data_IF_348523768271
#
_entry.id   IF_348523768271
#
_cell.length_a   1.000
_cell.length_b   1.000
_cell.length_c   1.000
_cell.angle_alpha   90.00
_cell.angle_beta   90.00
_cell.angle_gamma   90.00
#
_symmetry.space_group_name_H-M   'P 1'
#
loop_
_entity.id
_entity.type
_entity.pdbx_description
1 polymer ?
#
# COMPACT_ATOMS: atom_id res chain seq x y z
N UNK A 1 -2.57 18.55 83.01
CA UNK A 1 -3.20 17.85 81.95
C UNK A 1 -4.61 18.48 80.54
N UNK A 2 -3.79 19.84 80.43
CA UNK A 2 -4.33 20.25 79.23
C UNK A 2 -3.66 20.71 78.07
N UNK A 3 -2.17 21.16 77.76
CA UNK A 3 -1.75 20.96 76.71
C UNK A 3 -1.60 19.84 75.79
N UNK A 4 -1.58 18.37 76.43
CA UNK A 4 -1.57 17.20 75.21
C UNK A 4 -2.64 16.62 74.65
N UNK A 5 -3.84 17.21 74.97
CA UNK A 5 -4.70 17.47 74.36
C UNK A 5 -5.10 17.89 73.41
N UNK A 6 -4.56 19.32 73.07
CA UNK A 6 -4.67 20.39 72.12
C UNK A 6 -3.93 19.96 71.04
N UNK A 7 -2.53 19.63 71.09
CA UNK A 7 -1.57 18.71 70.24
C UNK A 7 -2.28 17.92 69.32
N UNK A 8 -3.04 16.94 70.48
CA UNK A 8 -3.39 16.04 69.43
C UNK A 8 -4.73 16.12 68.56
N UNK A 9 -5.58 17.10 69.25
CA UNK A 9 -6.46 17.59 68.41
C UNK A 9 -6.03 17.92 66.96
N UNK A 10 -5.23 18.74 66.97
CA UNK A 10 -4.06 19.93 66.00
C UNK A 10 -3.72 18.97 64.95
N UNK A 11 -3.26 17.79 65.26
CA UNK A 11 -2.45 16.46 64.82
C UNK A 11 -3.66 15.98 63.61
N UNK A 12 -4.57 15.59 64.52
CA UNK A 12 -5.61 14.73 63.92
C UNK A 12 -6.23 15.82 62.66
N UNK A 13 -6.90 17.48 63.14
CA UNK A 13 -7.37 18.04 61.83
C UNK A 13 -6.45 18.51 61.08
N UNK A 14 -5.20 18.45 61.29
CA UNK A 14 -4.54 18.43 60.54
C UNK A 14 -3.89 17.00 59.00
N UNK A 15 -4.16 16.22 59.62
CA UNK A 15 -4.27 14.84 59.00
C UNK A 15 -5.35 14.46 58.05
N UNK A 16 -6.40 14.77 58.82
CA UNK A 16 -7.75 15.05 58.26
C UNK A 16 -7.82 16.01 57.14
N UNK A 17 -6.96 16.85 57.01
CA UNK A 17 -6.72 17.98 56.18
C UNK A 17 -6.05 17.57 54.67
N UNK A 18 -4.53 17.15 55.19
CA UNK A 18 -4.15 16.61 54.12
C UNK A 18 -4.88 15.31 53.95
N UNK A 19 -5.55 14.74 54.33
CA UNK A 19 -6.37 13.08 53.57
C UNK A 19 -7.46 14.01 52.43
N UNK A 20 -7.87 14.95 52.65
CA UNK A 20 -8.78 15.53 51.79
C UNK A 20 -8.24 16.60 50.74
N UNK A 21 -6.92 16.80 50.45
CA UNK A 21 -6.25 17.24 49.67
C UNK A 21 -5.54 16.04 48.71
N UNK A 22 -5.11 15.50 48.91
CA UNK A 22 -5.21 14.34 48.07
C UNK A 22 -5.71 13.37 47.60
N UNK A 23 -7.38 13.23 47.62
CA UNK A 23 -8.04 12.96 46.77
C UNK A 23 -8.03 13.50 45.73
N UNK A 24 -6.49 13.90 45.09
CA UNK A 24 -6.38 14.69 43.61
C UNK A 24 -7.08 14.30 42.63
N UNK A 25 -7.93 15.13 42.23
CA UNK A 25 -8.07 14.88 40.92
C UNK A 25 -7.41 14.11 39.77
N UNK A 26 -7.48 13.17 39.91
CA UNK A 26 -7.32 12.23 38.17
C UNK A 26 -8.58 12.84 37.31
N UNK A 27 -8.54 14.52 36.84
CA UNK A 27 -9.10 14.38 36.01
C UNK A 27 -8.27 13.64 34.83
N UNK A 28 -9.39 12.63 34.00
CA UNK A 28 -9.38 12.04 32.78
C UNK A 28 -9.41 12.78 31.89
N UNK A 29 -8.32 13.72 31.97
CA UNK A 29 -8.58 14.42 29.96
C UNK A 29 -8.90 13.08 28.80
N UNK A 30 -9.84 13.11 28.96
CA UNK A 30 -10.27 12.84 27.45
C UNK A 30 -9.80 12.88 26.09
N UNK A 31 -8.78 12.89 25.62
CA UNK A 31 -7.98 13.41 24.67
C UNK A 31 -9.18 12.74 23.43
N UNK A 32 -9.83 14.02 22.28
CA UNK A 32 -10.38 13.01 21.88
C UNK A 32 -9.76 13.40 20.31
N UNK A 33 -9.11 12.28 19.92
CA UNK A 33 -8.60 11.73 18.40
C UNK A 33 -9.48 12.04 17.02
N UNK A 34 -9.39 13.14 16.75
CA UNK A 34 -9.99 13.72 15.42
C UNK A 34 -9.17 13.28 14.35
N UNK A 35 -9.52 11.90 13.46
CA UNK A 35 -8.47 11.75 12.65
C UNK A 35 -9.43 12.36 11.25
N UNK A 36 -8.85 12.78 10.68
CA UNK A 36 -9.15 14.01 9.21
C UNK A 36 -9.00 12.92 8.07
N UNK A 37 -9.96 12.13 6.89
CA UNK A 37 -9.14 11.70 6.01
C UNK A 37 -8.39 12.69 5.27
N UNK A 38 -7.14 12.10 5.35
CA UNK A 38 -6.00 13.24 4.63
C UNK A 38 -6.44 12.70 3.07
N UNK A 39 -6.10 13.25 1.91
CA UNK A 39 -6.08 12.90 0.66
C UNK A 39 -5.38 11.83 0.33
N UNK A 40 -5.20 10.29 -0.24
CA UNK A 40 -4.44 9.24 -0.28
C UNK A 40 -3.20 10.10 -0.63
N UNK A 41 -1.87 10.15 -0.40
CA UNK A 41 -0.46 10.56 -1.07
C UNK A 41 -0.17 9.79 -2.02
N UNK A 42 -0.96 8.38 -2.00
CA UNK A 42 -0.36 7.60 -3.46
C UNK A 42 -1.13 6.59 -3.70
N UNK A 43 -0.95 6.89 -5.23
CA UNK A 43 -2.41 6.45 -5.58
C UNK A 43 -2.50 5.54 -7.17
N UNK A 44 -2.84 5.44 -7.53
CA UNK A 44 -2.99 4.75 -8.81
C UNK A 44 -3.46 5.49 -9.50
N UNK A 45 -2.67 5.65 -11.01
CA UNK A 45 -4.08 6.77 -12.40
C UNK A 45 -3.78 5.56 -13.87
N UNK A 46 -4.18 5.73 -14.44
CA UNK A 46 -4.17 4.83 -15.39
C UNK A 46 -3.10 5.42 -16.73
N UNK A 47 -1.88 4.67 -17.24
CA UNK A 47 -0.99 4.83 -17.99
C UNK A 47 -1.70 5.76 -18.89
N UNK A 48 -0.54 5.22 -20.51
CA UNK A 48 -1.13 6.24 -21.66
C UNK A 48 -1.43 5.28 -22.38
N UNK A 49 -1.33 4.03 -22.60
CA UNK A 49 -1.91 2.71 -23.06
C UNK A 49 -3.26 2.45 -22.19
N UNK A 50 -3.94 2.50 -21.33
CA UNK A 50 -4.93 2.22 -20.47
C UNK A 50 -5.85 2.12 -21.87
N UNK A 51 -6.90 1.43 -22.26
CA UNK A 51 -7.87 2.08 -23.05
C UNK A 51 -7.42 1.96 -24.34
N UNK A 52 -6.24 1.64 -24.85
CA UNK A 52 -5.69 1.75 -26.21
C UNK A 52 -6.07 0.09 -26.41
N UNK A 53 -5.46 -0.21 -27.96
CA UNK A 53 -5.43 -1.55 -28.45
C UNK A 53 -4.35 -2.19 -28.20
N UNK A 54 -4.54 -3.75 -27.80
CA UNK A 54 -3.35 -4.69 -27.57
C UNK A 54 -2.75 -5.29 -29.01
N UNK A 55 -2.47 -6.10 -28.31
CA UNK A 55 -1.67 -7.12 -29.44
C UNK A 55 -2.59 -8.10 -30.52
N UNK A 56 -3.72 -8.19 -30.24
CA UNK A 56 -4.70 -8.94 -30.96
C UNK A 56 -5.92 -8.24 -31.65
N UNK A 57 -5.77 -6.52 -31.19
CA UNK A 57 -6.87 -5.69 -31.51
C UNK A 57 -8.00 -5.46 -30.50
N UNK A 58 -7.56 -5.89 -29.39
CA UNK A 58 -8.68 -5.60 -28.05
C UNK A 58 -8.66 -4.58 -27.23
N UNK A 59 -9.29 -3.96 -26.58
CA UNK A 59 -9.00 -3.34 -25.53
C UNK A 59 -8.47 -3.23 -24.43
N UNK A 60 -7.38 -2.97 -23.88
CA UNK A 60 -6.32 -2.94 -22.66
C UNK A 60 -7.39 -1.98 -21.76
N UNK A 61 -7.86 -3.06 -20.50
CA UNK A 61 -8.72 -2.40 -19.70
C UNK A 61 -7.90 -2.19 -18.46
N UNK A 62 -8.07 -1.15 -17.60
CA UNK A 62 -7.70 -0.10 -16.77
C UNK A 62 -8.75 0.42 -15.88
N UNK A 63 -8.90 -0.84 -14.26
CA UNK A 63 -10.17 -0.10 -13.86
C UNK A 63 -9.36 -0.16 -12.30
N UNK A 64 -9.90 1.22 -11.53
CA UNK A 64 -9.46 1.76 -10.40
C UNK A 64 -10.12 1.97 -9.18
N UNK A 65 -10.09 1.20 -8.46
CA UNK A 65 -10.39 1.50 -6.95
C UNK A 65 -11.15 3.19 -7.22
N UNK A 66 -12.01 3.32 -5.96
CA UNK A 66 -12.44 4.54 -6.03
C UNK A 66 -11.32 5.27 -5.03
N UNK A 67 -10.63 4.59 -4.00
CA UNK A 67 -9.48 5.50 -2.97
C UNK A 67 -8.20 5.29 -3.68
N UNK A 68 -8.06 4.82 -5.39
CA UNK A 68 -6.62 4.65 -6.07
C UNK A 68 -5.92 3.65 -5.25
N UNK A 69 -5.91 2.73 -4.72
CA UNK A 69 -4.95 2.23 -3.79
C UNK A 69 -4.84 0.72 -4.32
N UNK A 70 -6.10 0.45 -5.12
CA UNK A 70 -6.31 -0.93 -5.77
C UNK A 70 -6.60 -0.49 -7.43
N UNK A 71 -5.52 -1.35 -8.11
CA UNK A 71 -6.20 -1.26 -9.37
C UNK A 71 -5.93 -2.52 -10.43
N UNK A 72 -7.02 -3.03 -11.29
CA UNK A 72 -7.04 -4.20 -12.12
C UNK A 72 -6.63 -3.84 -13.21
N UNK A 73 -5.74 -4.59 -14.14
CA UNK A 73 -4.95 -4.67 -15.69
C UNK A 73 -5.54 -5.86 -16.03
N UNK A 74 -6.24 -5.70 -17.01
CA UNK A 74 -6.54 -6.86 -18.13
C UNK A 74 -6.69 -6.86 -19.39
N UNK A 75 -5.41 -7.62 -20.09
CA UNK A 75 -4.91 -7.65 -21.41
C UNK A 75 -5.44 -9.15 -22.09
N UNK A 76 -5.94 -9.13 -23.04
CA UNK A 76 -5.49 -10.60 -24.05
C UNK A 76 -4.08 -11.21 -24.69
N UNK A 77 -3.82 -12.54 -23.84
CA UNK A 77 -2.66 -13.16 -24.74
C UNK A 77 -2.14 -13.40 -25.95
N UNK A 78 -0.96 -13.39 -26.62
CA UNK A 78 -0.44 -13.74 -27.57
C UNK A 78 0.65 -15.12 -27.17
N UNK A 79 0.66 -15.64 -27.87
CA UNK A 79 1.95 -17.01 -28.09
C UNK A 79 3.18 -16.30 -27.89
N UNK A 80 4.19 -16.83 -26.98
CA UNK A 80 5.39 -16.10 -26.51
C UNK A 80 5.04 -14.61 -25.63
N UNK A 81 6.38 -14.58 -25.92
CA UNK A 81 6.44 -13.13 -24.67
C UNK A 81 5.61 -11.69 -25.13
N UNK A 82 4.43 -11.26 -24.24
CA UNK A 82 3.78 -9.67 -24.05
C UNK A 82 4.22 -9.20 -23.50
N UNK A 83 4.77 -8.01 -24.43
CA UNK A 83 5.10 -6.29 -23.53
C UNK A 83 3.95 -5.51 -23.69
N UNK A 84 3.45 -5.10 -22.64
CA UNK A 84 2.55 -4.03 -22.58
C UNK A 84 3.44 -2.54 -21.37
N UNK A 85 3.58 -1.49 -22.20
CA UNK A 85 4.15 -0.39 -21.67
C UNK A 85 2.67 0.45 -21.35
N UNK A 86 3.32 0.99 -20.07
CA UNK A 86 2.56 2.27 -19.93
C UNK A 86 0.99 2.21 -19.21
N UNK A 87 0.71 0.81 -18.91
CA UNK A 87 -0.55 0.10 -18.56
C UNK A 87 -0.68 1.28 -16.91
N UNK A 88 -0.13 0.98 -16.10
CA UNK A 88 -0.76 1.97 -14.91
C UNK A 88 0.32 2.58 -14.66
N UNK A 89 -0.06 3.48 -13.85
CA UNK A 89 1.30 4.36 -13.01
C UNK A 89 0.50 4.44 -11.91
N UNK A 90 2.19 5.14 -10.56
CA UNK A 90 1.55 5.38 -9.58
C UNK A 90 1.66 6.72 -9.37
N UNK A 91 0.78 7.44 -8.68
CA UNK A 91 1.23 9.13 -8.52
C UNK A 91 1.48 9.25 -7.34
N UNK A 92 2.17 10.12 -6.87
CA UNK A 92 2.91 10.60 -5.65
C UNK A 92 2.92 11.94 -5.13
N UNK A 93 1.89 12.37 -4.34
CA UNK A 93 1.80 13.86 -4.44
C UNK A 93 2.58 14.10 -3.07
N UNK A 94 2.72 13.50 -1.91
CA UNK A 94 3.28 14.14 -0.56
C UNK A 94 4.67 13.14 -0.09
N UNK A 95 6.13 13.75 -1.21
CA UNK A 95 6.55 12.85 -0.58
C UNK A 95 7.81 13.30 0.70
N UNK A 96 8.55 12.72 1.16
CA UNK A 96 8.85 11.46 0.87
C UNK A 96 8.52 9.61 1.73
N UNK A 97 7.95 9.18 0.31
CA UNK A 97 7.34 7.92 0.62
C UNK A 97 8.15 6.86 0.06
N UNK A 98 8.15 5.84 0.96
CA UNK A 98 8.51 4.40 0.89
C UNK A 98 7.30 3.64 0.26
N UNK A 99 7.22 3.51 -1.44
CA UNK A 99 6.49 2.83 -2.23
C UNK A 99 6.28 0.78 -2.10
N UNK A 100 5.31 0.18 -1.80
CA UNK A 100 5.26 -1.48 -2.07
C UNK A 100 4.18 -1.45 -3.03
N UNK A 101 4.02 -2.62 -4.01
CA UNK A 101 3.42 -3.35 -4.51
C UNK A 101 2.93 -4.61 -4.12
N UNK A 102 1.62 -5.12 -3.91
CA UNK A 102 1.37 -6.55 -3.74
C UNK A 102 0.11 -6.69 -4.97
N UNK A 103 0.05 -8.54 -5.35
CA UNK A 103 -0.48 -8.56 -5.89
C UNK A 103 -1.92 -8.70 -5.33
N UNK A 104 -3.34 -8.46 -5.41
CA UNK A 104 -4.12 -8.96 -4.32
C UNK A 104 -4.21 -10.35 -4.50
N UNK A 105 -4.65 -11.09 -2.91
CA UNK A 105 -4.92 -12.43 -2.43
C UNK A 105 -5.62 -12.89 -2.85
N UNK A 106 -6.77 -11.92 -2.69
CA UNK A 106 -8.39 -12.84 -3.40
C UNK A 106 -8.43 -12.47 -4.62
N UNK A 107 -8.07 -12.20 -5.37
CA UNK A 107 -8.04 -12.45 -7.02
C UNK A 107 -7.20 -13.24 -7.47
N UNK A 108 -7.96 -14.04 -8.27
CA UNK A 108 -7.49 -15.23 -9.25
C UNK A 108 -6.15 -14.61 -10.07
N UNK A 109 -5.60 -13.98 -9.63
CA UNK A 109 -4.57 -13.05 -10.07
C UNK A 109 -3.32 -13.89 -11.50
N UNK A 110 -3.35 -14.95 -11.33
CA UNK A 110 -2.29 -15.70 -12.28
C UNK A 110 -3.09 -17.04 -12.60
N UNK A 111 -3.08 -17.37 -14.12
CA UNK A 111 -3.35 -18.54 -14.24
C UNK A 111 -2.42 -19.09 -14.72
N UNK A 112 -1.87 -19.86 -13.74
CA UNK A 112 -0.51 -20.36 -13.57
C UNK A 112 -0.17 -21.34 -14.97
N UNK A 113 -1.68 -21.67 -14.81
CA UNK A 113 -1.98 -23.04 -16.14
C UNK A 113 -1.36 -22.55 -17.71
N UNK A 114 -1.57 -21.07 -17.56
CA UNK A 114 -1.42 -20.37 -18.98
C UNK A 114 0.12 -19.58 -18.94
N UNK A 115 0.46 -19.18 -17.97
CA UNK A 115 1.97 -17.88 -17.93
C UNK A 115 3.17 -18.19 -17.01
N UNK A 116 3.87 -18.65 -17.31
CA UNK A 116 5.25 -18.71 -17.02
C UNK A 116 5.64 -17.39 -16.02
N UNK A 117 5.15 -17.61 -14.56
CA UNK A 117 5.40 -17.01 -13.52
C UNK A 117 6.82 -16.62 -13.21
N UNK A 118 7.79 -17.24 -13.67
CA UNK A 118 8.87 -16.65 -13.33
C UNK A 118 9.75 -15.77 -14.16
N UNK A 119 9.08 -16.17 -15.13
CA UNK A 119 9.69 -15.04 -16.56
C UNK A 119 8.55 -13.78 -16.54
N UNK A 120 7.64 -13.78 -16.24
CA UNK A 120 6.62 -12.74 -16.32
C UNK A 120 6.43 -11.76 -15.37
N UNK A 121 6.53 -10.66 -15.55
CA UNK A 121 6.47 -9.21 -14.46
C UNK A 121 6.30 -7.78 -14.60
N UNK A 122 6.40 -7.51 -13.62
CA UNK A 122 6.00 -6.31 -13.46
C UNK A 122 7.17 -5.39 -13.52
N UNK A 123 7.77 -4.42 -14.19
CA UNK A 123 8.65 -3.39 -14.31
C UNK A 123 8.39 -1.88 -13.93
N UNK A 124 8.90 -1.39 -12.47
CA UNK A 124 8.31 0.32 -12.21
C UNK A 124 9.75 0.69 -12.63
N UNK A 125 9.19 2.26 -12.90
CA UNK A 125 10.17 2.94 -13.66
C UNK A 125 10.08 4.41 -12.73
N UNK A 126 10.64 5.18 -12.40
CA UNK A 126 11.34 6.53 -11.77
C UNK A 126 10.22 7.23 -12.36
N UNK A 127 10.20 8.73 -12.07
CA UNK A 127 9.81 9.86 -12.97
C UNK A 127 10.89 10.05 -13.95
N UNK A 128 11.98 9.77 -13.59
CA UNK A 128 13.04 10.05 -15.03
C UNK A 128 13.10 9.14 -16.30
N UNK A 129 12.20 8.00 -16.00
CA UNK A 129 12.04 6.91 -16.97
C UNK A 129 13.33 5.79 -16.26
N UNK A 130 13.93 5.59 -15.66
CA UNK A 130 14.78 4.49 -15.06
C UNK A 130 14.02 3.55 -14.48
N UNK A 131 14.18 2.24 -14.80
CA UNK A 131 13.36 1.14 -14.14
C UNK A 131 14.64 1.30 -12.56
N UNK A 132 13.33 1.02 -11.87
CA UNK A 132 14.05 0.47 -10.31
C UNK A 132 13.31 -0.87 -9.43
N UNK A 133 12.02 -1.05 -10.41
CA UNK A 133 11.87 -2.13 -9.32
C UNK A 133 11.41 -3.02 -10.69
N UNK A 134 11.72 -4.81 -10.87
CA UNK A 134 11.44 -5.28 -11.45
C UNK A 134 10.76 -6.70 -10.52
N UNK A 135 9.46 -7.06 -10.41
CA UNK A 135 9.13 -8.07 -9.79
C UNK A 135 8.50 -8.88 -10.78
N UNK A 136 8.94 -10.39 -10.16
CA UNK A 136 8.35 -11.35 -11.16
C UNK A 136 6.39 -11.63 -10.68
N UNK A 137 6.06 -12.20 -11.27
CA UNK A 137 4.74 -12.48 -10.83
C UNK A 137 4.70 -14.19 -10.13
N UNK A 138 5.59 -14.79 -10.07
CA UNK A 138 6.14 -15.74 -8.63
C UNK A 138 5.86 -14.96 -7.57
N UNK A 139 6.91 -14.05 -7.38
CA UNK A 139 7.09 -12.83 -5.75
C UNK A 139 5.74 -12.40 -6.01
N UNK A 140 5.25 -12.00 -7.08
CA UNK A 140 3.44 -11.07 -6.74
C UNK A 140 2.57 -12.30 -6.26
N UNK A 141 2.30 -13.16 -6.77
CA UNK A 141 1.58 -14.68 -5.93
C UNK A 141 1.96 -14.85 -4.45
N UNK A 142 2.95 -14.28 -3.94
CA UNK A 142 2.85 -14.50 -2.75
C UNK A 142 2.04 -13.50 -1.98
N UNK A 143 1.64 -12.64 -2.29
CA UNK A 143 0.49 -11.38 -1.98
C UNK A 143 1.22 -10.72 -0.99
N UNK A 144 2.85 -10.85 -0.34
CA UNK A 144 3.59 -9.77 0.16
C UNK A 144 3.88 -8.43 -0.64
N UNK A 145 3.94 -7.37 0.15
CA UNK A 145 4.47 -5.58 -0.19
C UNK A 145 6.27 -6.31 -1.20
N UNK A 146 6.18 -5.52 -2.34
CA UNK A 146 7.51 -6.07 -2.82
C UNK A 146 7.67 -4.26 -3.55
N UNK A 147 8.91 -4.13 -3.87
CA UNK A 147 10.22 -5.09 -3.89
C UNK A 147 10.64 -4.98 -1.94
N UNK A 148 11.18 -5.96 -1.36
CA UNK A 148 12.21 -5.87 -0.25
C UNK A 148 12.62 -4.80 -0.47
N UNK A 149 12.50 -4.25 0.75
CA UNK A 149 13.24 -2.63 1.10
C UNK A 149 12.53 -1.27 0.24
N UNK A 150 11.37 -1.59 0.14
CA UNK A 150 10.58 -0.41 -0.89
C UNK A 150 11.22 0.21 -1.69
N UNK A 151 10.62 1.32 -3.02
CA UNK A 151 10.80 2.01 -3.40
C UNK A 151 10.68 3.07 -2.89
N UNK A 152 12.07 4.04 -2.62
CA UNK A 152 12.21 5.44 -2.49
C UNK A 152 11.08 6.55 -3.20
N UNK A 153 10.73 7.33 -2.60
CA UNK A 153 9.67 8.09 -3.99
C UNK A 153 10.08 9.37 -2.63
N UNK A 154 11.06 10.17 -3.48
CA UNK A 154 11.84 11.49 -2.57
C UNK A 154 10.95 12.53 -3.57
N UNK A 155 10.20 12.80 -4.26
CA UNK A 155 9.88 14.09 -5.32
C UNK A 155 8.46 13.50 -5.61
N UNK A 156 7.43 14.61 -5.78
CA UNK A 156 6.31 14.26 -6.40
C UNK A 156 6.27 13.83 -7.64
N UNK A 157 5.58 13.03 -8.44
CA UNK A 157 5.72 12.61 -9.64
C UNK A 157 5.10 11.50 -9.76
N UNK A 158 5.17 10.82 -10.97
CA UNK A 158 4.53 9.65 -11.70
C UNK A 158 5.58 8.58 -11.57
N UNK A 159 5.38 7.22 -11.04
CA UNK A 159 6.48 6.27 -11.52
C UNK A 159 5.35 5.14 -12.55
N UNK A 160 5.59 4.78 -13.68
CA UNK A 160 5.13 4.32 -14.61
C UNK A 160 5.41 2.57 -14.53
N UNK A 161 4.31 1.53 -14.51
CA UNK A 161 4.47 0.35 -14.87
C UNK A 161 4.30 -0.38 -16.15
N UNK A 162 5.14 -0.86 -16.55
CA UNK A 162 5.46 -1.92 -17.58
C UNK A 162 4.62 -3.52 -17.08
N UNK A 163 4.54 -4.20 -18.00
CA UNK A 163 3.78 -5.14 -17.67
C UNK A 163 4.42 -6.48 -19.05
N UNK A 164 5.14 -7.79 -18.38
CA UNK A 164 5.69 -8.34 -19.24
C UNK A 164 5.43 -9.66 -19.20
N UNK A 165 4.05 -10.35 -20.20
CA UNK A 165 3.06 -11.55 -19.49
C UNK A 165 3.80 -12.57 -20.74
N UNK A 166 4.59 -13.96 -20.21
CA UNK A 166 4.77 -15.11 -21.07
C UNK A 166 4.04 -15.76 -21.12
N UNK A 167 3.82 -16.36 -22.19
CA UNK A 167 2.84 -17.53 -22.10
C UNK A 167 3.57 -18.95 -22.71
N UNK A 168 3.21 -19.65 -21.87
CA UNK A 168 3.64 -21.38 -21.62
C UNK A 168 3.30 -21.82 -22.96
N UNK A 169 4.53 -22.51 -23.49
CA UNK A 169 4.25 -23.64 -24.98
C UNK A 169 2.81 -24.68 -24.34
N UNK A 170 2.78 -25.00 -25.53
CA UNK A 170 2.28 -26.21 -25.95
C UNK A 170 0.77 -25.96 -25.29
N UNK A 171 0.18 -24.62 -24.96
CA UNK A 171 -1.24 -24.69 -24.70
C UNK A 171 -1.98 -24.12 -25.69
N UNK A 172 -3.12 -23.83 -25.22
CA UNK A 172 -4.33 -22.88 -26.30
C UNK A 172 -4.13 -21.50 -26.07
N UNK A 173 -4.34 -20.44 -26.89
CA UNK A 173 -4.78 -19.37 -26.39
C UNK A 173 -5.80 -18.97 -25.43
N UNK A 174 -5.76 -18.73 -24.02
CA UNK A 174 -7.19 -18.47 -23.25
C UNK A 174 -8.30 -17.55 -24.15
N UNK A 175 -9.31 -18.33 -24.15
CA UNK A 175 -10.42 -17.36 -24.82
C UNK A 175 -10.79 -16.13 -23.74
N UNK A 176 -10.31 -16.24 -22.33
CA UNK A 176 -10.90 -14.88 -21.38
C UNK A 176 -9.17 -14.21 -21.47
N UNK A 177 -9.25 -12.99 -20.93
CA UNK A 177 -8.22 -11.89 -20.65
C UNK A 177 -7.63 -12.51 -19.26
N UNK A 178 -6.07 -11.93 -19.50
CA UNK A 178 -5.37 -12.35 -18.54
C UNK A 178 -5.97 -11.21 -17.21
N UNK A 179 -5.80 -11.04 -16.21
CA UNK A 179 -6.33 -10.19 -15.57
C UNK A 179 -5.24 -9.97 -14.32
N UNK A 180 -4.48 -8.99 -13.81
CA UNK A 180 -3.57 -8.53 -12.64
C UNK A 180 -4.51 -7.66 -11.67
N UNK A 181 -4.77 -7.94 -10.91
CA UNK A 181 -4.97 -6.90 -9.71
C UNK A 181 -3.86 -6.28 -8.56
N UNK A 182 -3.32 -5.50 -8.89
CA UNK A 182 -2.38 -4.60 -8.34
C UNK A 182 -2.60 -4.28 -6.76
N UNK A 183 -2.18 -3.90 -5.75
CA UNK A 183 -2.35 -2.74 -4.75
C UNK A 183 -1.15 -2.23 -4.01
N UNK A 184 -1.33 -0.51 -4.15
CA UNK A 184 -0.37 0.13 -3.88
C UNK A 184 -0.06 0.39 -2.14
N UNK A 185 0.67 0.19 -1.76
CA UNK A 185 1.21 0.35 -0.03
C UNK A 185 2.27 1.17 0.06
N UNK A 186 2.20 2.39 0.76
CA UNK A 186 3.25 3.10 1.35
C UNK A 186 3.51 3.53 2.71
N UNK A 187 4.22 4.22 3.26
CA UNK A 187 4.46 4.21 4.59
C UNK A 187 5.51 5.58 4.33
N UNK A 188 5.39 6.47 5.41
CA UNK A 188 6.06 7.68 5.01
C UNK A 188 7.73 6.72 5.48
N UNK A 189 8.58 7.55 4.82
CA UNK A 189 10.38 7.03 4.59
C UNK A 189 10.67 7.02 6.18
N UNK A 190 10.28 7.64 6.75
CA UNK A 190 10.52 7.72 8.15
C UNK A 190 10.33 6.83 8.97
N UNK A 191 8.87 5.80 8.71
CA UNK A 191 8.42 5.17 9.33
C UNK A 191 8.40 3.73 9.30
N UNK A 192 9.66 2.94 9.39
CA UNK A 192 9.56 1.51 9.70
C UNK A 192 8.25 0.57 9.67
N UNK A 193 7.31 -0.17 9.38
CA UNK A 193 6.09 -0.46 9.62
C UNK A 193 6.60 -2.14 10.49
N UNK A 194 5.67 -2.05 11.52
CA UNK A 194 5.82 -3.10 12.65
C UNK A 194 5.62 -4.42 11.91
N UNK A 195 6.60 -5.32 11.81
CA UNK A 195 6.26 -6.29 11.27
C UNK A 195 5.46 -6.87 12.29
N UNK A 196 4.09 -7.51 12.49
CA UNK A 196 3.70 -8.11 13.35
C UNK A 196 3.41 -9.66 13.27
#
# INVERSE_FOLDING_TARGET
MKKGLIFALAAVALAAALSVSLAGHIAAISAIMQFYPAANPVYFVAGSNAGSTDVVGKTITVSISPNGTQAQVSVDLVYGENQYLDLLEINVTNPPQTLYIAADPTSTIFNSTYIDLTDSRIIIYNTTGYPIANISFSQLATGQPLPTGGISADSIGTYRIDMIVIMKDGLPLPSTPFTLTLKVYYTKSSETPITS
#
